data_IF_762438287657
#
_entry.id   IF_762438287657
#
_cell.length_a   1.000
_cell.length_b   1.000
_cell.length_c   1.000
_cell.angle_alpha   90.00
_cell.angle_beta   90.00
_cell.angle_gamma   90.00
#
_symmetry.space_group_name_H-M   'P 1'
#
loop_
_entity.id
_entity.type
_entity.pdbx_description
1 polymer ?
#
# COMPACT_ATOMS: atom_id res chain seq x y z
N UNK A 1 17.67 21.61 16.74
CA UNK A 1 16.39 21.10 17.40
C UNK A 1 15.14 21.04 16.52
N UNK A 2 14.73 22.39 16.02
CA UNK A 2 13.22 22.49 15.49
C UNK A 2 13.43 21.45 14.03
N UNK A 3 14.24 21.49 12.90
CA UNK A 3 14.30 20.76 12.19
C UNK A 3 14.16 18.67 12.73
N UNK A 4 15.04 18.55 13.59
CA UNK A 4 14.75 17.01 13.91
C UNK A 4 13.06 16.89 14.32
N UNK A 5 12.90 18.07 15.41
CA UNK A 5 11.41 17.79 16.40
C UNK A 5 10.42 17.91 14.71
N UNK A 6 10.72 18.61 13.78
CA UNK A 6 9.68 18.72 12.53
C UNK A 6 9.71 17.26 11.92
N UNK A 7 10.83 16.56 11.65
CA UNK A 7 10.45 15.16 11.18
C UNK A 7 10.16 14.35 11.78
N UNK A 8 10.17 14.48 13.21
CA UNK A 8 9.78 13.62 13.97
C UNK A 8 8.05 13.35 14.14
N UNK A 9 7.66 14.60 13.66
CA UNK A 9 6.32 14.72 13.90
C UNK A 9 5.89 14.45 12.81
N UNK A 10 6.72 14.43 11.66
CA UNK A 10 6.29 14.08 10.17
C UNK A 10 5.99 12.45 10.27
N UNK A 11 7.28 11.86 10.93
CA UNK A 11 6.88 10.23 11.18
C UNK A 11 6.17 9.68 11.70
N UNK A 12 6.14 10.60 13.18
CA UNK A 12 4.95 10.19 13.93
C UNK A 12 2.98 9.70 13.12
N UNK A 13 3.06 11.04 12.39
CA UNK A 13 1.36 11.57 11.79
C UNK A 13 1.87 10.53 10.70
N UNK A 14 2.90 10.19 9.45
CA UNK A 14 2.75 8.90 9.02
C UNK A 14 2.37 7.41 10.09
N UNK A 15 2.73 7.36 10.90
CA UNK A 15 2.87 6.26 11.86
C UNK A 15 1.55 5.82 12.46
N UNK A 16 1.08 6.97 12.89
CA UNK A 16 -0.65 7.32 13.23
C UNK A 16 -1.64 7.20 12.40
N UNK A 17 -1.24 7.80 10.94
CA UNK A 17 -2.21 7.37 9.79
C UNK A 17 -2.30 6.43 9.32
N UNK A 18 -1.44 5.50 9.00
CA UNK A 18 -1.15 4.46 8.62
C UNK A 18 -1.57 3.51 9.45
N UNK A 19 -1.23 3.16 10.44
CA UNK A 19 -1.85 1.89 11.76
C UNK A 19 -3.22 2.39 12.15
N UNK A 20 -3.69 3.68 12.22
CA UNK A 20 -5.10 4.06 12.64
C UNK A 20 -6.26 3.26 11.23
N UNK A 21 -5.53 3.55 9.82
CA UNK A 21 -6.17 2.94 8.53
C UNK A 21 -6.35 1.56 8.64
N UNK A 22 -5.21 0.79 9.02
CA UNK A 22 -4.82 -0.85 9.03
C UNK A 22 -6.18 -1.05 10.02
N UNK A 23 -5.73 -0.82 10.99
CA UNK A 23 -7.25 -0.97 12.53
C UNK A 23 -8.77 -0.58 11.67
N UNK A 24 -8.82 0.58 11.46
CA UNK A 24 -10.20 1.23 10.95
C UNK A 24 -10.78 -0.13 9.91
N UNK A 25 -9.51 -0.23 8.41
CA UNK A 25 -10.20 -1.54 7.99
C UNK A 25 -10.50 -2.86 8.56
N UNK A 26 -9.71 -2.89 9.52
CA UNK A 26 -9.81 -4.46 9.81
C UNK A 26 -11.52 -4.36 10.64
N UNK A 27 -11.55 -3.69 11.34
CA UNK A 27 -13.00 -2.91 12.15
C UNK A 27 -14.39 -2.68 11.57
N UNK A 28 -13.94 -2.16 9.47
CA UNK A 28 -15.08 -1.76 8.96
C UNK A 28 -15.00 -3.25 8.50
N UNK A 29 -14.26 -4.28 8.20
CA UNK A 29 -14.64 -5.80 8.02
C UNK A 29 -14.91 -6.97 8.71
N UNK A 30 -14.43 -7.02 9.87
CA UNK A 30 -14.49 -8.09 10.05
C UNK A 30 -15.06 -7.39 12.23
N UNK A 31 -15.28 -6.09 12.28
CA UNK A 31 -16.38 -5.85 13.42
C UNK A 31 -16.85 -6.78 13.73
N UNK A 32 -17.65 -7.27 15.13
CA UNK A 32 -18.95 -8.14 15.44
C UNK A 32 -20.22 -6.70 15.32
N UNK A 33 -19.79 -5.84 15.67
CA UNK A 33 -20.81 -5.08 15.45
C UNK A 33 -21.42 -4.79 14.11
N UNK A 34 -20.44 -4.38 13.39
CA UNK A 34 -21.00 -3.84 11.79
C UNK A 34 -21.18 -5.12 10.98
N UNK A 35 -20.27 -6.22 10.93
CA UNK A 35 -21.25 -7.17 10.15
C UNK A 35 -21.34 -6.77 8.49
N UNK A 36 -20.34 -6.15 8.05
CA UNK A 36 -20.79 -5.75 6.71
C UNK A 36 -19.91 -6.91 5.78
N UNK A 37 -20.82 -7.90 5.34
CA UNK A 37 -20.01 -8.04 4.30
C UNK A 37 -19.77 -7.86 2.96
N UNK A 38 -19.56 -6.77 2.84
CA UNK A 38 -19.26 -6.13 1.70
C UNK A 38 -17.88 -5.02 1.77
N UNK A 39 -16.67 -5.73 1.53
CA UNK A 39 -15.33 -5.06 1.23
C UNK A 39 -15.11 -3.98 0.25
N UNK A 40 -15.62 -4.27 -0.81
CA UNK A 40 -15.68 -3.85 -2.19
C UNK A 40 -16.37 -2.36 -1.92
N UNK A 41 -17.55 -2.16 -1.19
CA UNK A 41 -18.13 -1.25 -1.22
C UNK A 41 -17.54 -0.21 -0.34
N UNK A 42 -17.27 -0.93 0.94
CA UNK A 42 -16.04 0.00 1.92
C UNK A 42 -15.00 0.95 0.91
N UNK A 43 -14.01 0.15 -0.01
CA UNK A 43 -13.49 0.65 -0.61
C UNK A 43 -13.56 1.83 -2.20
N UNK A 44 -14.61 1.51 -2.68
CA UNK A 44 -15.58 2.43 -3.20
C UNK A 44 -15.43 3.61 -2.64
N UNK A 45 -16.76 3.50 -1.21
CA UNK A 45 -16.60 5.23 -0.86
C UNK A 45 -15.32 5.53 -0.36
N UNK A 46 -14.57 4.79 0.02
CA UNK A 46 -13.01 5.70 0.30
C UNK A 46 -12.02 6.25 -0.84
N UNK A 47 -12.50 5.59 -2.31
CA UNK A 47 -12.12 6.04 -3.30
C UNK A 47 -12.65 7.58 -3.80
N UNK A 48 -13.95 7.37 -3.52
CA UNK A 48 -14.73 8.46 -4.30
C UNK A 48 -14.51 9.42 -3.25
N UNK A 49 -14.77 9.65 -1.52
CA UNK A 49 -14.57 10.41 -0.94
C UNK A 49 -13.15 11.22 -1.34
N UNK A 50 -12.03 10.14 -1.51
CA UNK A 50 -10.78 10.46 -1.84
C UNK A 50 -10.74 11.32 -3.51
N UNK A 51 -11.54 10.84 -4.09
CA UNK A 51 -11.39 11.30 -5.29
C UNK A 51 -12.64 13.22 -4.86
N UNK A 52 -13.52 12.92 -3.97
CA UNK A 52 -14.30 14.51 -3.82
C UNK A 52 -13.30 15.55 -3.32
N UNK A 53 -12.41 15.14 -1.92
CA UNK A 53 -11.59 15.41 -1.48
C UNK A 53 -10.41 16.25 -2.41
N UNK A 54 -9.83 15.46 -3.26
CA UNK A 54 -8.86 16.08 -4.12
C UNK A 54 -9.59 17.28 -5.16
N UNK A 55 -10.95 16.99 -5.23
CA UNK A 55 -11.35 17.55 -6.51
C UNK A 55 -11.77 19.19 -5.38
N UNK A 56 -12.46 19.14 -4.56
CA UNK A 56 -12.49 20.02 -3.19
C UNK A 56 -11.04 21.00 -3.17
N UNK A 57 -9.92 20.19 -2.87
CA UNK A 57 -8.95 21.11 -3.07
C UNK A 57 -8.52 21.66 -4.18
N UNK A 58 -8.72 21.29 -5.02
CA UNK A 58 -8.38 21.94 -6.35
C UNK A 58 -9.36 22.85 -7.05
N UNK A 59 -10.54 23.10 -6.24
CA UNK A 59 -11.28 24.00 -6.38
C UNK A 59 -10.55 25.16 -4.90
N UNK A 60 -10.82 24.90 -4.22
CA UNK A 60 -10.58 25.83 -2.85
C UNK A 60 -8.72 26.33 -3.15
N UNK A 61 -7.97 25.91 -4.24
CA UNK A 61 -6.95 26.39 -4.80
C UNK A 61 -6.93 27.50 -5.50
N UNK A 62 -8.12 27.10 -6.19
CA UNK A 62 -8.26 28.54 -7.25
C UNK A 62 -9.21 29.53 -6.77
N UNK A 63 -10.02 29.90 -5.53
CA UNK A 63 -10.31 30.44 -5.07
C UNK A 63 -9.95 31.19 -4.18
N UNK A 64 -8.45 30.66 -3.58
CA UNK A 64 -7.93 31.66 -2.57
C UNK A 64 -6.26 32.13 -2.74
N UNK A 65 -5.29 32.62 -2.35
CA UNK A 65 -4.27 33.14 -2.53
C UNK A 65 -3.58 31.49 -3.21
N UNK A 66 -2.64 32.08 -3.70
CA UNK A 66 -2.02 30.91 -4.83
C UNK A 66 -0.65 29.94 -3.89
N UNK A 67 -1.79 29.03 -2.85
CA UNK A 67 -0.95 27.76 -1.89
C UNK A 67 0.00 27.08 -3.07
N UNK A 68 0.87 27.41 -3.33
CA UNK A 68 1.97 26.60 -4.45
C UNK A 68 1.79 25.11 -3.91
N UNK A 69 1.54 24.79 -5.24
CA UNK A 69 1.46 23.49 -5.92
C UNK A 69 0.44 22.32 -5.93
N UNK A 70 -1.10 22.77 -5.89
CA UNK A 70 -2.00 22.02 -6.58
C UNK A 70 -2.53 22.06 -7.57
N UNK A 71 -1.70 21.58 -8.73
CA UNK A 71 -2.12 21.40 -10.31
C UNK A 71 -3.88 21.28 -10.33
N UNK A 72 -4.22 22.37 -11.30
CA UNK A 72 -5.49 22.49 -11.69
C UNK A 72 -5.79 20.58 -12.60
N UNK A 73 -6.49 20.36 -11.94
CA UNK A 73 -7.69 19.43 -12.35
C UNK A 73 -8.15 19.25 -12.91
N UNK A 74 -7.74 19.08 -14.41
CA UNK A 74 -8.29 19.12 -15.66
C UNK A 74 -8.98 17.72 -15.76
N UNK A 75 -9.95 16.94 -15.99
CA UNK A 75 -10.37 15.62 -16.27
C UNK A 75 -10.09 15.51 -18.20
N UNK A 76 -9.13 14.66 -18.31
CA UNK A 76 -8.59 14.23 -19.83
C UNK A 76 -8.87 13.04 -19.68
N UNK A 77 -10.26 12.67 -20.48
CA UNK A 77 -10.39 11.43 -20.91
C UNK A 77 -9.26 10.32 -21.40
N UNK A 78 -8.09 10.83 -21.87
CA UNK A 78 -6.88 10.63 -22.85
C UNK A 78 -6.11 9.96 -21.72
N UNK A 79 -5.93 11.13 -20.52
CA UNK A 79 -5.20 10.28 -19.04
C UNK A 79 -5.51 9.14 -18.26
N UNK A 80 -7.22 9.52 -18.13
CA UNK A 80 -7.51 8.48 -17.45
C UNK A 80 -7.47 7.16 -18.09
N UNK A 81 -7.41 7.05 -19.59
CA UNK A 81 -7.57 5.44 -20.19
C UNK A 81 -5.92 5.19 -20.24
N UNK A 82 -5.22 5.81 -20.14
CA UNK A 82 -3.63 5.36 -19.58
C UNK A 82 -3.47 4.72 -18.51
N UNK A 83 -4.26 5.57 -17.57
CA UNK A 83 -4.12 5.32 -16.02
C UNK A 83 -5.24 3.94 -15.38
N UNK A 84 -5.73 3.80 -16.69
CA UNK A 84 -6.87 2.56 -16.10
C UNK A 84 -5.60 0.92 -16.17
N UNK A 85 -5.03 0.49 -16.61
CA UNK A 85 -4.22 -0.29 -16.50
C UNK A 85 -3.96 -0.38 -14.98
N UNK A 86 -3.43 0.51 -14.66
CA UNK A 86 -2.69 0.91 -12.88
C UNK A 86 -4.39 0.51 -11.74
N UNK A 87 -5.41 1.27 -12.23
CA UNK A 87 -6.75 1.30 -11.23
C UNK A 87 -7.22 0.01 -11.59
N UNK A 88 -6.76 -0.69 -12.41
CA UNK A 88 -7.34 -2.55 -12.64
C UNK A 88 -6.52 -3.26 -11.59
N UNK A 89 -5.39 -3.16 -11.72
CA UNK A 89 -4.46 -3.29 -10.56
C UNK A 89 -4.48 -3.51 -9.08
N UNK A 90 -4.82 -1.93 -9.17
CA UNK A 90 -4.85 -1.22 -7.84
C UNK A 90 -6.44 -1.62 -7.33
N UNK A 91 -7.52 -2.50 -8.03
CA UNK A 91 -8.41 -2.78 -7.33
C UNK A 91 -8.67 -4.35 -7.37
N UNK A 92 -7.37 -5.33 -8.16
CA UNK A 92 -6.79 -6.23 -7.62
C UNK A 92 -6.11 -6.07 -6.34
N UNK A 93 -5.22 -5.59 -6.35
CA UNK A 93 -4.71 -5.31 -4.97
C UNK A 93 -5.67 -4.64 -3.67
N UNK A 94 -6.59 -3.84 -3.58
CA UNK A 94 -7.29 -3.63 -2.77
C UNK A 94 -8.12 -4.38 -2.35
N UNK A 95 -9.11 -5.29 -3.43
CA UNK A 95 -10.19 -6.57 -2.99
C UNK A 95 -9.20 -7.76 -2.34
N UNK A 96 -7.71 -8.07 -2.90
CA UNK A 96 -7.02 -9.13 -2.38
C UNK A 96 -7.05 -8.69 -0.83
N UNK A 97 -5.98 -7.52 -0.43
CA UNK A 97 -5.89 -6.86 0.68
C UNK A 97 -6.79 -6.80 1.40
N UNK A 98 -8.31 -7.13 1.40
CA UNK A 98 -9.26 -6.96 2.39
C UNK A 98 -9.59 -8.15 2.78
N UNK A 99 -9.97 -9.08 1.39
CA UNK A 99 -10.11 -10.66 1.62
C UNK A 99 -8.64 -11.48 2.41
N UNK A 100 -7.69 -10.64 2.24
CA UNK A 100 -6.78 -11.49 2.88
C UNK A 100 -7.04 -10.86 4.97
N UNK A 101 -7.29 -9.57 4.78
CA UNK A 101 -7.53 -9.44 6.35
C UNK A 101 -8.93 -9.83 6.68
N UNK A 102 -10.12 -9.98 5.97
CA UNK A 102 -11.15 -10.96 6.29
C UNK A 102 -11.00 -12.26 6.74
N UNK A 103 -9.83 -13.09 5.77
CA UNK A 103 -9.75 -14.11 6.91
C UNK A 103 -8.48 -14.42 7.22
N UNK A 104 -7.59 -13.44 7.82
CA UNK A 104 -6.54 -13.79 8.26
C UNK A 104 -6.17 -12.39 9.47
N UNK A 105 -5.38 -12.78 10.25
CA UNK A 105 -5.49 -11.95 11.63
C UNK A 105 -4.02 -10.59 11.08
N UNK A 106 -4.47 -9.75 11.49
CA UNK A 106 -3.54 -8.34 11.09
C UNK A 106 -2.24 -8.44 11.35
N UNK A 107 -1.38 -9.37 11.85
CA UNK A 107 -0.38 -10.33 12.63
C UNK A 107 0.25 -10.44 11.74
N UNK A 108 -0.46 -12.17 11.08
CA UNK A 108 0.35 -12.82 9.64
C UNK A 108 0.11 -11.81 8.32
N UNK A 109 -1.06 -11.08 8.09
CA UNK A 109 -1.07 -10.17 7.32
C UNK A 109 0.41 -8.93 7.17
N UNK A 110 1.04 -9.03 8.20
CA UNK A 110 1.79 -8.41 7.80
C UNK A 110 3.37 -9.31 7.45
N UNK A 111 3.25 -10.36 7.52
CA UNK A 111 4.03 -11.35 7.02
C UNK A 111 4.10 -11.78 5.95
N UNK A 112 2.40 -12.02 5.07
CA UNK A 112 2.18 -11.97 3.51
C UNK A 112 2.33 -10.78 3.12
N UNK A 113 2.37 -9.73 3.78
CA UNK A 113 2.75 -8.35 2.81
C UNK A 113 4.16 -8.19 2.24
N UNK A 114 5.40 -8.77 3.15
CA UNK A 114 7.09 -8.40 2.70
C UNK A 114 6.76 -9.22 1.43
N UNK A 115 5.98 -9.93 1.35
CA UNK A 115 6.66 -11.01 -0.12
C UNK A 115 5.95 -10.08 -1.22
N UNK A 116 5.62 -8.73 -1.13
CA UNK A 116 5.75 -8.00 -1.95
C UNK A 116 7.24 -7.47 -2.71
N UNK A 117 8.00 -7.68 -1.71
CA UNK A 117 9.59 -7.16 -1.81
C UNK A 117 9.51 -8.45 -2.77
N UNK A 118 9.65 -9.77 -2.61
CA UNK A 118 10.11 -10.66 -3.65
C UNK A 118 9.58 -10.79 -4.95
N UNK A 119 8.32 -10.53 -5.06
CA UNK A 119 7.37 -10.20 -6.58
C UNK A 119 8.23 -8.67 -6.65
N UNK A 120 8.01 -7.55 -6.10
CA UNK A 120 9.13 -6.79 -7.00
C UNK A 120 10.38 -6.99 -7.52
N UNK A 121 11.13 -7.14 -6.98
CA UNK A 121 12.25 -8.06 -7.28
C UNK A 121 12.32 -8.86 -8.42
N UNK A 122 11.28 -9.88 -8.72
CA UNK A 122 11.27 -10.72 -9.69
C UNK A 122 10.41 -10.20 -10.82
N UNK A 123 8.93 -9.22 -10.52
CA UNK A 123 8.79 -8.66 -11.86
C UNK A 123 9.27 -7.50 -12.29
N UNK A 124 10.45 -6.69 -11.51
CA UNK A 124 11.23 -5.90 -11.75
C UNK A 124 12.50 -6.66 -13.19
N UNK A 125 12.70 -7.51 -12.44
CA UNK A 125 13.76 -7.90 -13.67
C UNK A 125 12.82 -8.95 -15.07
N UNK A 126 11.41 -9.16 -14.92
CA UNK A 126 10.44 -9.71 -16.42
C UNK A 126 10.19 -8.86 -16.72
N UNK A 127 9.46 -7.27 -16.15
CA UNK A 127 8.82 -6.54 -16.81
C UNK A 127 9.98 -5.65 -17.75
N UNK A 128 10.76 -4.99 -16.43
CA UNK A 128 12.20 -4.27 -16.88
C UNK A 128 13.39 -4.55 -17.11
N UNK A 129 13.56 -5.63 -17.12
CA UNK A 129 14.83 -6.24 -17.43
C UNK A 129 16.05 -5.45 -16.75
N UNK A 130 15.80 -5.30 -15.37
CA UNK A 130 16.72 -4.44 -14.47
C UNK A 130 17.15 -6.12 -13.82
N UNK A 131 18.37 -5.99 -13.40
CA UNK A 131 19.39 -6.87 -12.82
C UNK A 131 19.18 -6.32 -11.72
N UNK A 132 19.50 -7.60 -10.75
CA UNK A 132 19.50 -7.01 -8.94
C UNK A 132 20.53 -7.98 -8.59
N UNK A 133 21.07 -6.99 -7.32
CA UNK A 133 22.23 -7.72 -6.62
C UNK A 133 22.17 -9.13 -5.85
N UNK A 134 23.17 -9.76 -5.40
CA UNK A 134 22.95 -11.02 -4.46
C UNK A 134 22.62 -10.68 -3.85
N UNK A 135 22.99 -9.31 -2.88
CA UNK A 135 23.07 -8.91 -1.62
C UNK A 135 21.31 -8.82 -1.37
N UNK A 136 20.56 -8.16 -2.58
CA UNK A 136 18.86 -8.12 -3.01
C UNK A 136 18.35 -9.88 -3.04
N UNK A 137 18.80 -10.62 -3.81
CA UNK A 137 18.60 -11.89 -3.67
C UNK A 137 18.48 -12.80 -2.17
N UNK A 138 19.60 -12.95 -1.61
CA UNK A 138 19.71 -13.26 -0.53
C UNK A 138 18.67 -12.24 0.81
N UNK A 139 18.69 -11.34 0.62
CA UNK A 139 17.15 -10.40 1.73
C UNK A 139 16.06 -11.46 1.39
N UNK A 140 15.73 -11.65 -0.36
CA UNK A 140 14.40 -12.44 -0.53
C UNK A 140 14.38 -13.77 -0.33
N UNK A 141 15.49 -14.11 0.00
CA UNK A 141 15.67 -15.57 0.60
C UNK A 141 15.26 -15.89 2.36
N UNK A 142 15.84 -14.49 2.93
CA UNK A 142 15.31 -14.41 4.13
C UNK A 142 13.83 -14.35 4.03
N UNK A 143 13.53 -13.39 3.53
CA UNK A 143 11.76 -13.03 3.65
C UNK A 143 10.71 -14.54 3.27
N UNK A 144 11.28 -15.18 2.74
CA UNK A 144 11.06 -16.70 1.89
C UNK A 144 10.27 -17.93 2.85
N UNK A 145 12.11 -17.69 3.29
CA UNK A 145 12.64 -18.96 4.91
C UNK A 145 11.50 -18.11 5.79
N UNK A 146 11.29 -16.51 6.06
CA UNK A 146 10.50 -16.28 7.35
C UNK A 146 8.90 -16.57 7.55
N UNK A 147 8.78 -16.38 5.74
CA UNK A 147 7.39 -16.79 5.64
C UNK A 147 6.93 -18.14 5.62
N UNK A 148 7.85 -18.96 4.93
CA UNK A 148 7.24 -20.54 5.10
C UNK A 148 7.30 -20.86 6.91
N UNK A 149 8.25 -19.88 7.41
CA UNK A 149 8.30 -20.56 9.31
C UNK A 149 6.84 -19.79 9.92
N UNK A 150 6.76 -19.08 9.01
CA UNK A 150 5.27 -18.56 9.58
C UNK A 150 4.48 -19.01 9.00
N UNK A 151 3.89 -19.25 8.43
CA UNK A 151 3.30 -20.23 8.25
C UNK A 151 2.99 -21.97 8.57
N UNK A 152 3.92 -22.36 8.68
CA UNK A 152 4.46 -23.60 9.61
C UNK A 152 3.55 -23.46 11.15
N UNK A 153 3.62 -22.06 11.59
CA UNK A 153 3.75 -21.81 12.79
C UNK A 153 2.07 -21.48 13.18
N UNK A 154 1.65 -20.43 12.15
CA UNK A 154 0.12 -20.50 12.21
C UNK A 154 -0.70 -21.79 11.79
N UNK A 155 -0.43 -22.62 11.42
CA UNK A 155 -0.54 -24.07 10.85
C UNK A 155 -0.56 -25.09 12.28
N UNK A 156 0.84 -24.90 13.05
CA UNK A 156 0.51 -25.52 14.27
C UNK A 156 -0.33 -24.76 15.20
N UNK A 157 -0.80 -23.74 15.16
CA UNK A 157 -1.74 -22.75 16.16
C UNK A 157 -3.17 -23.10 16.10
N UNK A 158 -3.28 -23.67 15.05
CA UNK A 158 -5.02 -23.94 14.22
C UNK A 158 -5.21 -22.98 13.80
N UNK A 159 -5.11 -21.81 13.45
CA UNK A 159 -5.36 -20.08 13.30
C UNK A 159 -5.15 -20.58 11.40
N UNK A 160 -4.92 -21.10 10.73
CA UNK A 160 -4.07 -21.10 9.04
C UNK A 160 -5.86 -21.09 8.51
N UNK A 161 -5.66 -19.98 7.57
CA UNK A 161 -6.89 -19.70 6.69
C UNK A 161 -5.82 -19.98 5.32
N UNK A 162 -6.05 -21.34 4.48
CA UNK A 162 -5.96 -21.04 3.37
C UNK A 162 -6.28 -20.35 2.24
N UNK A 163 -7.38 -19.57 2.26
CA UNK A 163 -7.98 -18.78 1.58
C UNK A 163 -7.12 -17.24 1.56
N UNK A 164 -6.87 -17.45 3.14
CA UNK A 164 -5.96 -16.20 3.70
C UNK A 164 -4.50 -15.81 2.71
N UNK A 165 -4.15 -17.28 3.01
CA UNK A 165 -2.64 -17.28 2.40
C UNK A 165 -2.59 -17.17 1.38
N UNK A 166 -3.76 -17.72 0.53
CA UNK A 166 -4.08 -17.52 -0.78
C UNK A 166 -4.42 -15.73 -1.89
N UNK A 167 -4.94 -15.11 -0.78
CA UNK A 167 -5.27 -13.91 -1.08
C UNK A 167 -4.39 -12.76 -0.81
N UNK A 168 -3.04 -12.93 0.04
CA UNK A 168 -1.77 -12.50 0.75
C UNK A 168 -1.42 -12.99 -0.37
N UNK A 169 -1.09 -13.78 -0.68
CA UNK A 169 0.14 -13.75 -2.22
C UNK A 169 -0.56 -12.99 -3.08
N UNK A 170 -1.63 -12.74 -3.52
CA UNK A 170 -1.93 -12.25 -4.93
C UNK A 170 -1.90 -10.95 -4.52
N UNK A 171 -2.55 -10.62 -3.02
CA UNK A 171 -2.31 -9.40 -2.59
C UNK A 171 -1.23 -8.64 -2.88
N UNK A 172 0.15 -9.23 -2.54
CA UNK A 172 1.74 -9.11 -2.58
C UNK A 172 1.83 -9.23 -4.16
N UNK A 173 1.46 -9.81 -4.75
CA UNK A 173 1.66 -9.85 -6.23
C UNK A 173 1.13 -8.45 -6.87
N UNK A 174 -0.27 -7.96 -6.80
CA UNK A 174 -1.19 -7.17 -7.30
C UNK A 174 -0.57 -5.51 -6.53
N UNK A 175 0.20 -5.40 -5.52
CA UNK A 175 0.96 -4.56 -4.65
C UNK A 175 2.08 -4.14 -5.64
N UNK A 176 2.92 -5.11 -5.90
CA UNK A 176 4.09 -4.80 -6.59
C UNK A 176 3.68 -4.44 -8.13
N UNK A 177 3.27 -5.10 -8.67
CA UNK A 177 2.42 -5.00 -10.03
C UNK A 177 2.12 -3.45 -10.24
N UNK A 178 1.70 -2.77 -9.12
CA UNK A 178 0.62 -1.43 -8.78
C UNK A 178 2.00 -0.40 -8.62
N UNK A 179 2.76 -0.75 -7.82
CA UNK A 179 4.21 0.09 -7.80
C UNK A 179 4.70 0.10 -8.79
N UNK A 180 5.03 -0.56 -9.63
CA UNK A 180 5.45 -0.96 -11.00
C UNK A 180 4.85 -0.57 -12.39
N UNK A 181 3.93 -0.19 -12.07
CA UNK A 181 2.87 0.07 -13.50
C UNK A 181 2.31 1.73 -12.69
N UNK A 182 2.67 1.98 -11.32
CA UNK A 182 2.63 4.06 -10.99
C UNK A 182 4.08 4.24 -11.25
N UNK A 183 5.08 3.41 -11.34
CA UNK A 183 6.32 4.53 -11.86
C UNK A 183 5.89 4.71 -13.44
N UNK A 184 5.68 3.91 -13.92
CA UNK A 184 5.50 3.87 -15.29
C UNK A 184 4.67 4.59 -16.23
N UNK A 185 3.30 5.27 -15.10
CA UNK A 185 2.39 6.07 -15.34
C UNK A 185 2.46 7.23 -14.85
N UNK A 186 3.73 7.35 -13.69
CA UNK A 186 3.89 8.59 -13.32
C UNK A 186 4.14 9.46 -14.04
N UNK A 187 5.15 9.49 -15.45
CA UNK A 187 5.36 10.84 -16.72
C UNK A 187 4.59 11.11 -17.23
N UNK A 188 3.04 10.68 -17.44
CA UNK A 188 2.17 10.37 -18.47
C UNK A 188 1.10 11.33 -17.66
N UNK A 189 1.52 11.50 -16.49
CA UNK A 189 0.21 12.59 -15.56
C UNK A 189 1.85 13.78 -14.66
N UNK A 190 2.24 14.35 -15.80
CA UNK A 190 3.02 15.33 -15.52
C UNK A 190 4.39 14.94 -14.10
N UNK A 191 4.39 13.79 -13.75
CA UNK A 191 5.25 13.70 -12.06
C UNK A 191 3.86 14.01 -11.02
N UNK A 192 2.60 14.50 -11.50
CA UNK A 192 2.10 14.80 -10.68
C UNK A 192 1.61 13.69 -9.59
N UNK A 193 1.61 13.28 -8.29
CA UNK A 193 1.10 11.90 -7.66
C UNK A 193 -0.26 12.62 -7.53
N UNK A 194 -0.50 13.84 -7.41
CA UNK A 194 -1.93 14.43 -6.91
C UNK A 194 -2.83 13.61 -7.89
N UNK A 195 -2.47 14.07 -9.52
CA UNK A 195 -3.17 14.16 -10.22
C UNK A 195 -3.26 12.35 -10.54
N UNK A 196 -1.77 11.23 -10.62
CA UNK A 196 -2.50 10.26 -10.47
C UNK A 196 -3.39 9.48 -9.57
N UNK A 197 -3.33 9.71 -8.24
CA UNK A 197 -4.32 9.47 -7.39
C UNK A 197 -5.29 9.77 -7.37
N UNK A 198 -5.79 11.26 -8.03
CA UNK A 198 -7.14 11.20 -8.62
C UNK A 198 -7.63 10.83 -9.74
N UNK A 199 -6.99 10.22 -11.19
CA UNK A 199 -7.13 9.65 -12.19
C UNK A 199 -7.46 7.92 -11.53
N UNK A 200 -6.52 7.92 -10.77
CA UNK A 200 -6.94 6.58 -10.17
C UNK A 200 -7.58 6.54 -9.49
N UNK A 201 -8.12 7.51 -8.42
CA UNK A 201 -9.59 6.88 -7.71
C UNK A 201 -10.41 7.00 -8.37
N UNK A 202 -10.93 7.90 -9.92
CA UNK A 202 -11.94 7.60 -10.10
C UNK A 202 -12.47 7.00 -10.97
N UNK A 203 -11.05 6.38 -11.73
CA UNK A 203 -10.83 5.42 -12.49
C UNK A 203 -11.47 4.02 -11.15
N UNK A 204 -11.23 4.09 -10.53
CA UNK A 204 -11.59 3.00 -9.44
C UNK A 204 -13.17 2.93 -9.19
N UNK A 205 -13.43 4.02 -9.02
CA UNK A 205 -15.16 3.90 -8.48
C UNK A 205 -15.81 3.72 -9.67
N UNK A 206 -15.62 3.97 -10.97
CA UNK A 206 -15.71 3.26 -12.04
C UNK A 206 -16.08 1.96 -12.14
N UNK A 207 -14.49 1.17 -11.58
CA UNK A 207 -14.42 -0.04 -12.25
C UNK A 207 -15.05 -1.05 -10.61
N UNK A 208 -14.88 -0.14 -10.01
CA UNK A 208 -15.49 -0.88 -8.70
C UNK A 208 -17.27 -1.84 -8.87
N UNK A 209 -17.67 -0.16 -9.78
CA UNK A 209 -19.20 -0.74 -9.67
C UNK A 209 -20.01 -1.78 -10.18
N UNK A 210 -19.28 -2.19 -11.55
CA UNK A 210 -19.56 -3.77 -11.73
C UNK A 210 -19.03 -4.94 -11.07
N UNK A 211 -18.14 -4.29 -10.31
CA UNK A 211 -17.41 -6.15 -9.47
C UNK A 211 -18.60 -6.13 -8.31
N UNK A 212 -18.95 -4.60 -7.75
CA UNK A 212 -19.97 -5.37 -6.77
C UNK A 212 -21.29 -5.31 -7.03
N UNK A 213 -21.35 -5.49 -8.65
CA UNK A 213 -22.63 -6.28 -9.18
C UNK A 213 -22.80 -7.55 -9.02
N UNK A 214 -21.64 -7.94 -10.16
CA UNK A 214 -21.10 -8.90 -9.88
C UNK A 214 -20.71 -10.18 -8.75
N UNK A 215 -20.36 -9.48 -7.49
CA UNK A 215 -19.75 -10.10 -6.18
C UNK A 215 -21.17 -10.27 -5.34
N UNK A 216 -22.39 -9.15 -5.93
CA UNK A 216 -23.39 -9.00 -5.34
C UNK A 216 -23.72 -8.38 -3.88
N UNK A 217 -22.55 -7.65 -3.93
CA UNK A 217 -22.60 -6.64 -2.69
C UNK A 217 -23.86 -5.88 -2.48
N UNK A 218 -24.47 -5.32 -3.18
CA UNK A 218 -25.56 -4.30 -3.22
C UNK A 218 -27.04 -5.35 -2.72
N UNK A 219 -26.84 -6.51 -2.86
CA UNK A 219 -28.25 -7.09 -1.96
C UNK A 219 -27.87 -7.52 -0.67
N UNK A 220 -26.37 -7.56 -0.23
CA UNK A 220 -25.92 -7.68 1.35
C UNK A 220 -25.99 -6.43 1.77
N UNK A 221 -25.64 -4.81 1.34
CA UNK A 221 -25.78 -3.71 1.45
C UNK A 221 -27.49 -3.91 1.51
N UNK A 222 -28.52 -3.82 0.54
CA UNK A 222 -30.03 -3.53 1.05
C UNK A 222 -30.90 -4.43 2.36
N UNK A 223 -30.11 -5.38 2.26
CA UNK A 223 -30.31 -6.40 3.68
C UNK A 223 -29.69 -5.74 4.68
N UNK A 224 -28.69 -4.87 4.57
CA UNK A 224 -27.86 -4.34 5.74
C UNK A 224 -28.72 -3.39 7.04
N UNK A 225 -28.90 -3.44 8.22
CA UNK A 225 -29.75 -2.75 8.92
C UNK A 225 -29.31 -1.42 9.59
N UNK A 226 -27.44 -1.31 9.56
CA UNK A 226 -26.96 -0.07 9.60
C UNK A 226 -26.88 0.92 8.90
N UNK A 227 -27.11 0.68 7.71
CA UNK A 227 -27.23 1.39 6.35
C UNK A 227 -27.65 2.86 6.98
N UNK A 228 -28.77 3.00 7.63
CA UNK A 228 -29.18 4.65 7.77
C UNK A 228 -28.22 5.01 8.94
N UNK A 229 -27.47 4.17 10.03
CA UNK A 229 -26.95 4.66 11.22
C UNK A 229 -25.86 5.80 10.87
N UNK A 230 -26.00 6.79 11.33
CA UNK A 230 -25.14 7.97 11.59
C UNK A 230 -23.18 7.62 11.69
N UNK A 231 -23.41 6.45 12.66
CA UNK A 231 -22.22 6.68 13.34
C UNK A 231 -21.64 5.34 11.83
N UNK A 232 -22.05 4.25 11.26
CA UNK A 232 -21.38 3.99 10.03
C UNK A 232 -20.77 4.86 9.24
N UNK A 233 -21.69 5.90 8.61
CA UNK A 233 -21.24 6.65 7.55
C UNK A 233 -20.27 7.18 8.58
N UNK A 234 -20.12 7.96 9.37
CA UNK A 234 -18.69 8.16 10.57
C UNK A 234 -17.97 7.82 10.64
N UNK A 235 -18.10 6.07 10.66
CA UNK A 235 -16.80 5.61 10.47
C UNK A 235 -16.24 5.37 8.99
N UNK A 236 -17.11 5.12 8.28
CA UNK A 236 -16.92 5.05 6.74
C UNK A 236 -16.26 6.24 6.02
N UNK A 237 -16.32 7.61 6.70
CA UNK A 237 -16.14 8.86 6.60
C UNK A 237 -15.07 8.57 7.00
N UNK A 238 -14.47 8.47 8.22
CA UNK A 238 -13.46 8.31 8.53
C UNK A 238 -12.39 7.30 7.72
N UNK A 239 -12.50 6.53 7.87
CA UNK A 239 -12.33 5.78 6.70
C UNK A 239 -11.65 6.48 5.69
N UNK A 240 -12.14 6.97 5.06
CA UNK A 240 -11.74 7.23 3.35
C UNK A 240 -11.12 8.51 3.74
N UNK A 241 -11.21 9.68 4.68
CA UNK A 241 -10.50 10.27 5.40
C UNK A 241 -8.96 10.57 5.53
N UNK A 242 -8.74 8.82 6.15
CA UNK A 242 -7.17 8.19 6.52
C UNK A 242 -6.67 7.98 5.24
N UNK A 243 -7.98 7.38 4.64
CA UNK A 243 -7.21 7.21 3.29
C UNK A 243 -6.83 8.10 2.11
N UNK A 244 -7.59 9.05 2.43
CA UNK A 244 -6.70 10.27 1.89
C UNK A 244 -5.42 10.83 2.16
N UNK A 245 -5.64 10.88 3.52
CA UNK A 245 -4.54 11.80 4.61
C UNK A 245 -3.25 10.64 4.83
N UNK A 246 -3.37 9.20 3.90
CA UNK A 246 -2.00 8.53 3.76
C UNK A 246 -1.19 9.01 2.36
N UNK A 247 -1.84 9.04 1.83
CA UNK A 247 -1.31 9.87 0.54
C UNK A 247 -0.26 11.04 0.49
N UNK A 248 -0.80 11.70 1.16
CA UNK A 248 -0.79 12.93 1.90
C UNK A 248 0.50 12.99 2.64
N UNK A 249 0.41 12.31 3.97
CA UNK A 249 1.52 12.35 4.69
C UNK A 249 2.54 11.66 4.31
N UNK A 250 2.53 10.82 3.69
CA UNK A 250 3.72 9.69 2.68
C UNK A 250 4.44 10.71 1.72
N UNK A 251 3.74 11.42 0.65
CA UNK A 251 4.50 12.88 0.32
C UNK A 251 5.19 13.66 1.20
N UNK A 252 4.17 13.81 2.26
CA UNK A 252 5.09 14.74 2.85
C UNK A 252 6.29 14.52 3.95
N UNK A 253 6.40 12.95 4.51
CA UNK A 253 7.19 12.27 5.08
C UNK A 253 8.84 12.47 4.02
N UNK A 254 7.95 11.68 2.51
CA UNK A 254 9.33 11.65 1.69
C UNK A 254 10.04 13.04 1.35
N UNK A 255 9.17 14.09 1.24
CA UNK A 255 9.42 15.34 1.13
C UNK A 255 10.40 16.37 2.48
N UNK A 256 10.61 15.83 3.63
CA UNK A 256 10.56 16.26 5.11
C UNK A 256 12.08 15.24 5.25
N UNK A 257 12.05 14.12 4.59
CA UNK A 257 13.61 13.28 4.84
C UNK A 257 13.53 13.31 3.30
N UNK A 258 13.84 11.36 3.35
CA UNK A 258 14.16 11.00 1.83
C UNK A 258 13.25 9.62 1.37
N UNK A 259 13.19 9.32 0.02
CA UNK A 259 12.64 8.29 -0.40
C UNK A 259 12.50 7.10 0.21
N UNK A 260 14.40 6.75 1.15
CA UNK A 260 15.08 5.54 1.53
C UNK A 260 14.50 5.37 3.26
N UNK A 261 14.63 6.45 3.68
CA UNK A 261 13.90 6.93 5.08
C UNK A 261 12.63 6.93 5.44
N UNK A 262 11.85 7.50 3.89
CA UNK A 262 10.15 6.70 4.50
C UNK A 262 10.11 4.87 4.03
N UNK A 263 11.05 4.22 3.39
CA UNK A 263 10.60 2.89 3.40
C UNK A 263 11.00 2.58 4.62
N UNK A 264 12.51 2.48 5.52
CA UNK A 264 12.88 2.18 6.45
C UNK A 264 11.76 2.69 7.04
N UNK A 265 11.19 3.82 7.84
CA UNK A 265 10.38 4.13 8.42
C UNK A 265 8.71 3.34 8.45
N UNK A 266 8.89 2.84 6.93
CA UNK A 266 7.82 1.79 6.73
C UNK A 266 7.74 0.35 7.06
N UNK A 267 9.00 -0.26 7.31
CA UNK A 267 9.26 -1.40 7.93
C UNK A 267 9.49 -1.16 9.52
N UNK A 268 10.03 0.24 9.57
CA UNK A 268 9.89 -0.14 11.45
C UNK A 268 8.52 0.14 11.81
N UNK A 269 7.60 0.64 11.62
CA UNK A 269 6.02 0.72 11.20
C UNK A 269 5.37 -0.67 11.11
N UNK A 270 5.65 -1.10 10.52
CA UNK A 270 5.15 -2.38 9.97
C UNK A 270 5.45 -3.38 11.26
N UNK A 271 6.85 -3.42 11.66
CA UNK A 271 7.27 -4.18 13.57
C UNK A 271 6.39 -3.64 14.25
N UNK A 272 5.88 -2.75 14.58
CA UNK A 272 5.61 -1.92 15.62
C UNK A 272 3.76 -2.11 15.49
N UNK A 273 3.50 -1.96 14.29
CA UNK A 273 2.21 -2.24 14.12
C UNK A 273 1.44 -3.58 14.32
N UNK A 274 2.72 -4.77 13.93
CA UNK A 274 2.28 -6.62 14.41
C UNK A 274 2.28 -6.67 15.88
N UNK A 275 3.33 -5.64 16.53
CA UNK A 275 3.24 -5.90 17.98
C UNK A 275 2.38 -5.33 18.89
N UNK A 276 1.59 -4.21 17.68
CA UNK A 276 0.32 -3.77 18.35
C UNK A 276 -0.97 -4.46 18.39
N UNK A 277 -0.72 -5.02 17.18
CA UNK A 277 -1.85 -5.87 16.86
C UNK A 277 -1.90 -7.28 17.70
N UNK A 278 -0.74 -8.22 17.80
CA UNK A 278 -0.68 -9.16 18.94
C UNK A 278 -1.41 -8.84 20.56
N UNK A 279 -0.90 -7.26 21.06
CA UNK A 279 -1.62 -6.89 22.21
C UNK A 279 -2.78 -6.64 22.10
N UNK A 280 -3.25 -5.86 21.05
CA UNK A 280 -4.86 -5.46 20.94
C UNK A 280 -5.31 -6.70 20.70
N UNK A 281 -5.35 -7.91 20.19
CA UNK A 281 -5.90 -8.63 19.59
C UNK A 281 -5.94 -9.85 20.88
N UNK A 282 -4.88 -9.57 21.76
CA UNK A 282 -5.02 -10.65 22.75
C UNK A 282 -4.11 -12.07 22.57
N UNK A 283 -3.60 -11.82 21.41
CA UNK A 283 -3.10 -13.35 20.58
C UNK A 283 -1.94 -13.79 21.00
N UNK A 284 -1.96 -15.23 22.03
CA UNK A 284 -0.61 -15.19 22.51
C UNK A 284 0.26 -16.02 21.29
N UNK A 285 1.57 -15.95 21.00
CA UNK A 285 2.31 -16.07 19.91
C UNK A 285 3.47 -16.66 19.95
N UNK A 286 3.67 -17.50 19.59
CA UNK A 286 5.12 -18.66 19.70
C UNK A 286 6.29 -18.12 19.06
N UNK A 287 7.50 -18.31 19.69
CA UNK A 287 9.11 -18.04 20.11
C UNK A 287 9.30 -17.96 18.52
N UNK A 288 8.96 -19.06 17.84
CA UNK A 288 9.12 -19.51 15.99
C UNK A 288 8.60 -18.54 15.34
N UNK A 289 7.32 -18.16 16.01
CA UNK A 289 6.44 -16.91 15.37
C UNK A 289 6.79 -16.01 15.25
N UNK A 290 7.70 -15.60 16.53
CA UNK A 290 8.26 -14.45 16.28
C UNK A 290 9.79 -14.13 15.62
N UNK A 291 10.51 -15.31 15.60
CA UNK A 291 11.62 -15.37 15.01
C UNK A 291 11.13 -15.64 13.23
N UNK A 292 10.21 -16.20 13.05
CA UNK A 292 9.63 -15.57 11.34
C UNK A 292 9.01 -14.34 11.06
N UNK A 293 8.43 -13.88 11.90
CA UNK A 293 8.19 -11.89 12.06
C UNK A 293 9.78 -10.98 11.73
N UNK A 294 10.40 -11.55 12.50
CA UNK A 294 11.86 -10.57 12.57
C UNK A 294 12.47 -10.87 11.34
N UNK A 295 12.28 -12.27 10.67
CA UNK A 295 13.14 -12.65 9.90
C UNK A 295 12.70 -11.69 8.71
N UNK A 296 11.21 -11.49 8.40
CA UNK A 296 10.92 -11.23 7.55
C UNK A 296 11.07 -9.60 7.25
N UNK A 297 10.77 -9.33 8.43
CA UNK A 297 11.31 -7.58 8.72
C UNK A 297 12.47 -7.21 8.29
N UNK A 298 13.32 -8.19 9.13
CA UNK A 298 14.53 -7.91 8.61
C UNK A 298 14.99 -7.82 7.60
N UNK A 299 14.65 -9.01 6.68
CA UNK A 299 15.22 -9.03 5.47
C UNK A 299 14.28 -8.36 4.53
N UNK A 300 13.48 -7.56 4.64
CA UNK A 300 12.27 -6.34 4.38
C UNK A 300 13.30 -5.10 4.36
N UNK A 301 13.73 -4.78 5.50
CA UNK A 301 15.17 -4.17 5.87
C UNK A 301 16.16 -3.97 5.29
N UNK A 302 16.84 -5.19 5.19
CA UNK A 302 17.91 -5.26 4.40
C UNK A 302 18.16 -5.24 2.76
N UNK A 303 16.66 -5.61 2.56
CA UNK A 303 16.25 -5.40 1.16
C UNK A 303 15.94 -3.68 0.69
N UNK A 304 15.72 -3.35 1.11
CA UNK A 304 15.53 -1.62 1.41
C UNK A 304 16.86 -0.94 1.37
N UNK A 305 17.68 -1.58 2.62
CA UNK A 305 19.30 -0.95 2.56
C UNK A 305 19.83 -1.10 1.43
N UNK A 306 20.12 -2.37 0.44
CA UNK A 306 20.60 -2.57 -0.30
C UNK A 306 20.53 -1.67 -1.31
N UNK A 307 18.91 -2.14 -1.84
CA UNK A 307 18.59 -0.87 -2.70
C UNK A 307 19.04 0.40 -3.08
N UNK A 308 18.36 0.72 -1.94
CA UNK A 308 18.94 2.26 -1.21
C UNK A 308 20.39 2.82 -1.36
N UNK A 309 21.54 1.91 -0.92
CA UNK A 309 22.78 1.88 -1.47
C UNK A 309 23.07 1.80 -3.31
N UNK A 310 22.27 0.88 -3.80
CA UNK A 310 22.18 1.11 -5.21
C UNK A 310 22.37 1.66 -6.03
N UNK A 311 20.61 2.32 -5.31
CA UNK A 311 20.49 4.33 -6.07
C UNK A 311 21.59 4.98 -5.91
N UNK A 312 21.96 5.46 -4.85
CA UNK A 312 23.26 6.56 -4.65
C UNK A 312 24.24 6.39 -5.71
N UNK A 313 24.72 4.87 -5.66
CA UNK A 313 26.08 4.88 -6.50
C UNK A 313 25.74 5.03 -7.96
N UNK A 314 24.64 4.27 -8.59
CA UNK A 314 24.20 5.48 -9.85
C UNK A 314 24.56 6.69 -9.69
N UNK A 315 23.77 7.14 -8.74
CA UNK A 315 23.61 8.59 -9.17
C UNK A 315 25.03 9.43 -8.42
N UNK A 316 25.79 8.73 -8.10
CA UNK A 316 27.57 9.36 -7.70
C UNK A 316 28.01 8.87 -9.46
N UNK A 317 27.65 7.98 -9.91
CA UNK A 317 28.74 7.67 -11.10
C UNK A 317 28.07 8.26 -12.42
N UNK A 318 27.63 8.58 -12.93
CA UNK A 318 26.50 8.82 -14.11
C UNK A 318 27.31 8.53 -15.70
N UNK A 319 28.52 8.36 -15.04
CA UNK A 319 29.92 8.15 -16.31
C UNK A 319 29.75 6.46 -16.83
N UNK A 320 29.31 5.75 -16.49
CA UNK A 320 29.27 4.23 -16.91
C UNK A 320 28.37 3.64 -17.88
N UNK A 321 27.30 4.65 -18.02
CA UNK A 321 26.12 4.54 -19.38
C UNK A 321 26.72 4.83 -20.30
N UNK A 322 27.83 5.71 -20.45
CA UNK A 322 28.61 6.22 -21.80
C UNK A 322 29.27 5.32 -22.15
N UNK A 323 30.00 4.28 -21.69
CA UNK A 323 31.05 3.31 -22.14
C UNK A 323 30.42 2.37 -22.54
N UNK A 324 29.30 1.15 -22.38
CA UNK A 324 28.57 0.20 -23.05
C UNK A 324 28.39 0.54 -24.06
N UNK A 325 28.04 1.48 -24.85
CA UNK A 325 27.00 1.66 -25.86
C UNK A 325 28.65 2.21 -26.62
N UNK A 326 29.69 2.35 -26.71
CA UNK A 326 30.98 1.92 -27.39
C UNK A 326 31.47 1.51 -28.11
N UNK A 327 31.02 0.06 -26.82
CA UNK A 327 32.27 -1.16 -26.99
C UNK A 327 31.30 -2.00 -28.31
N UNK A 328 30.39 -1.94 -28.84
CA UNK A 328 29.83 -2.69 -29.86
C UNK A 328 30.38 -2.11 -31.19
N UNK A 329 31.64 -1.77 -31.55
CA UNK A 329 31.83 -0.98 -32.97
C UNK A 329 33.06 -2.00 -33.09
N UNK A 330 32.46 -3.27 -34.02
CA UNK A 330 33.84 -3.49 -35.08
C UNK A 330 32.90 -4.79 -36.09
#
# INVERSE_FOLDING_TARGET
>A
LLRALRIAVVVCLYWFTSIAMVFLNKYLLDSPSLRLDAPLFVTFFQCALTAALCLGLSLGAACGPPCAGLPALRLDPKVSRSVLPLSAVFIGMVTSNNLCLKHVGVAFYNVGRSLTTVFNVLLSYLLLKQTTSLYALLACGVIIGGFWLGVDQEGAEGTLSWTGIFFGILASLCVSLNAIYTKKVLPVVDGSIWRLTFYNNINACVLFFPLMVLLGEFRTLYHFDKLGSPSFWGMMTLGGVFGFAIGYVTGLQIKFTSPLTHNVSGTAKACAQTVLAVIYFEETKSFLWWTSNLMVLGGSFAYTWVKGLEMRKVQEDPNVKSGERNDTGV
#
